data_IF_066391143388
#
_entry.id   IF_066391143388
#
_cell.length_a   1.000
_cell.length_b   1.000
_cell.length_c   1.000
_cell.angle_alpha   90.00
_cell.angle_beta   90.00
_cell.angle_gamma   90.00
#
_symmetry.space_group_name_H-M   'P 1'
#
loop_
_entity.id
_entity.type
_entity.pdbx_description
1 polymer ?
#
# COMPACT_ATOMS: atom_id res chain seq x y z
N UNK A 1 -53.39 -2.35 -29.11
CA UNK A 1 -52.54 -2.22 -28.09
C UNK A 1 -51.24 -1.98 -28.59
N UNK A 2 -50.25 -1.42 -27.81
CA UNK A 2 -48.63 -1.54 -28.33
C UNK A 2 -47.80 -1.58 -27.13
N UNK A 3 -47.23 -2.60 -26.38
CA UNK A 3 -46.73 -2.73 -25.76
C UNK A 3 -45.37 -1.80 -25.84
N UNK A 4 -45.19 -0.72 -25.02
CA UNK A 4 -43.89 -0.02 -24.53
C UNK A 4 -42.69 -0.96 -23.78
N UNK A 5 -41.66 -1.30 -24.20
CA UNK A 5 -40.83 -1.97 -23.31
C UNK A 5 -40.10 -0.95 -22.77
N UNK A 6 -39.92 -1.35 -21.64
CA UNK A 6 -39.14 -0.69 -20.30
C UNK A 6 -37.81 -1.14 -20.30
N UNK A 7 -37.14 -0.47 -21.33
CA UNK A 7 -35.58 -0.40 -21.44
C UNK A 7 -34.60 0.62 -20.27
N UNK A 8 -34.58 0.34 -19.15
CA UNK A 8 -34.45 1.66 -18.16
C UNK A 8 -32.67 0.72 -17.87
N UNK A 9 -32.08 1.32 -19.04
CA UNK A 9 -30.81 1.48 -18.32
C UNK A 9 -30.38 1.95 -17.02
N UNK A 10 -29.81 0.84 -16.26
CA UNK A 10 -29.63 1.29 -15.19
C UNK A 10 -28.69 2.40 -14.92
N UNK A 11 -29.29 3.80 -14.16
CA UNK A 11 -28.22 4.78 -14.22
C UNK A 11 -27.08 4.50 -13.22
N UNK A 12 -26.34 4.70 -14.12
CA UNK A 12 -24.63 5.14 -13.53
C UNK A 12 -24.37 5.65 -12.45
N UNK A 13 -24.12 5.06 -11.40
CA UNK A 13 -24.03 5.93 -9.82
C UNK A 13 -23.08 6.21 -10.15
N UNK A 14 -23.15 7.74 -9.97
CA UNK A 14 -22.01 9.36 -9.52
C UNK A 14 -21.12 8.64 -8.54
N UNK A 15 -19.91 8.28 -8.47
CA UNK A 15 -19.05 8.72 -7.65
C UNK A 15 -18.62 9.90 -7.06
N UNK A 16 -18.64 10.22 -6.04
CA UNK A 16 -18.37 11.44 -5.45
C UNK A 16 -16.22 11.42 -5.30
N UNK A 17 -16.21 10.24 -5.51
CA UNK A 17 -14.61 10.22 -5.67
C UNK A 17 -13.72 8.97 -6.83
N UNK A 18 -13.01 9.35 -6.92
CA UNK A 18 -12.57 8.13 -7.96
C UNK A 18 -10.83 7.54 -7.29
N UNK A 19 -10.89 6.74 -7.44
CA UNK A 19 -9.57 6.24 -6.94
C UNK A 19 -8.25 6.64 -8.20
N UNK A 20 -7.68 7.91 -8.40
CA UNK A 20 -6.56 7.64 -8.82
C UNK A 20 -5.55 7.20 -8.65
N UNK A 21 -5.49 5.94 -9.47
CA UNK A 21 -4.52 5.16 -9.98
C UNK A 21 -3.16 5.68 -11.00
N UNK A 22 -2.35 6.63 -10.01
CA UNK A 22 -1.27 7.33 -10.74
C UNK A 22 -0.37 6.24 -11.35
N UNK A 23 0.22 6.46 -12.43
CA UNK A 23 1.17 6.13 -13.34
C UNK A 23 2.03 5.07 -12.64
N UNK A 24 2.36 3.69 -12.54
CA UNK A 24 3.90 3.23 -12.04
C UNK A 24 4.60 3.21 -13.16
N UNK A 25 5.67 3.62 -12.60
CA UNK A 25 7.13 3.76 -13.35
C UNK A 25 7.41 2.34 -13.28
N UNK A 26 8.33 2.08 -14.37
CA UNK A 26 9.10 0.92 -14.56
C UNK A 26 10.26 0.69 -13.40
N UNK A 27 10.82 1.20 -12.55
CA UNK A 27 11.51 1.27 -11.25
C UNK A 27 10.73 0.44 -10.39
N UNK A 28 9.37 1.15 -9.97
CA UNK A 28 8.36 0.99 -8.78
C UNK A 28 7.92 -0.18 -9.42
N UNK A 29 7.45 -0.33 -10.59
CA UNK A 29 6.90 -2.18 -10.82
C UNK A 29 8.11 -3.41 -10.58
N UNK A 30 9.00 -2.81 -10.96
CA UNK A 30 10.42 -3.96 -10.74
C UNK A 30 10.61 -4.29 -9.32
N UNK A 31 10.64 -2.88 -8.35
CA UNK A 31 11.31 -2.98 -7.11
C UNK A 31 9.61 -3.82 -6.32
N UNK A 32 8.66 -3.49 -6.40
CA UNK A 32 7.36 -4.57 -6.16
C UNK A 32 7.25 -6.10 -6.18
N UNK A 33 7.76 -6.33 -7.51
CA UNK A 33 8.22 -7.62 -7.86
C UNK A 33 9.37 -8.43 -7.13
N UNK A 34 10.50 -7.89 -7.16
CA UNK A 34 11.85 -8.24 -6.55
C UNK A 34 11.36 -8.22 -4.78
N UNK A 35 10.94 -7.09 -4.17
CA UNK A 35 11.03 -6.90 -2.84
C UNK A 35 10.04 -7.28 -2.08
N UNK A 36 8.26 -7.22 -2.40
CA UNK A 36 7.46 -7.45 -1.91
C UNK A 36 7.35 -8.67 -0.90
N UNK A 37 8.17 -10.14 -1.26
CA UNK A 37 7.66 -11.19 -0.59
C UNK A 37 8.47 -10.83 0.51
N UNK A 38 10.12 -9.96 0.40
CA UNK A 38 10.90 -10.03 1.90
C UNK A 38 10.23 -8.85 2.80
N UNK A 39 9.54 -7.89 2.35
CA UNK A 39 8.89 -6.62 2.92
C UNK A 39 7.55 -6.44 3.62
N UNK A 40 6.75 -7.72 2.13
CA UNK A 40 5.24 -7.19 2.54
C UNK A 40 4.59 -7.83 3.63
N UNK A 41 4.23 -7.93 4.62
CA UNK A 41 3.81 -8.67 5.70
C UNK A 41 2.24 -9.07 4.51
N UNK A 42 1.70 -10.38 4.74
CA UNK A 42 1.06 -10.74 4.00
C UNK A 42 -0.64 -10.49 4.44
N UNK A 43 -1.82 -9.80 3.81
CA UNK A 43 -2.76 -10.04 4.44
C UNK A 43 -3.80 -10.95 5.38
N UNK A 44 -4.13 -11.32 6.41
CA UNK A 44 -4.57 -12.04 7.40
C UNK A 44 -5.68 -11.50 8.03
N UNK A 45 -6.55 -12.15 8.60
CA UNK A 45 -7.73 -11.51 9.15
C UNK A 45 -7.32 -11.97 10.87
N UNK A 46 -5.68 -12.09 11.33
CA UNK A 46 -5.35 -12.37 12.24
C UNK A 46 -4.83 -11.22 12.65
N UNK A 47 -4.66 -10.65 14.06
CA UNK A 47 -3.29 -9.71 14.63
C UNK A 47 -2.11 -9.86 14.04
N UNK A 48 -1.31 -9.12 13.65
CA UNK A 48 0.08 -9.32 13.32
C UNK A 48 0.91 -9.20 14.61
N UNK A 49 1.74 -10.15 14.56
CA UNK A 49 2.62 -10.85 15.79
C UNK A 49 4.35 -9.73 15.07
N UNK A 50 4.45 -8.53 15.67
CA UNK A 50 5.17 -7.77 15.21
C UNK A 50 6.50 -8.18 15.58
N UNK A 51 6.53 -8.97 16.88
CA UNK A 51 8.30 -9.63 17.50
C UNK A 51 8.26 -10.72 16.64
N UNK A 52 7.66 -11.63 15.55
CA UNK A 52 7.79 -12.16 15.03
C UNK A 52 8.35 -12.06 13.59
N UNK A 53 7.36 -10.85 13.14
CA UNK A 53 7.52 -10.43 11.88
C UNK A 53 8.82 -9.60 11.85
N UNK A 54 9.10 -8.62 12.73
CA UNK A 54 10.79 -7.78 12.71
C UNK A 54 11.74 -8.87 13.42
N UNK A 55 11.74 -10.23 14.06
CA UNK A 55 12.67 -10.49 14.67
C UNK A 55 13.44 -10.11 15.71
N UNK A 56 12.67 -9.25 16.42
CA UNK A 56 12.84 -8.88 17.50
C UNK A 56 12.12 -7.93 18.37
N UNK A 57 12.25 -7.64 19.73
CA UNK A 57 11.03 -6.31 20.41
C UNK A 57 10.94 -5.02 20.72
N UNK A 58 11.89 -4.75 19.47
CA UNK A 58 12.02 -3.14 19.38
C UNK A 58 10.37 -2.80 19.50
N UNK A 59 10.36 -1.40 19.83
CA UNK A 59 9.43 -0.52 20.07
C UNK A 59 8.66 -0.42 18.24
N UNK A 60 7.54 -0.41 17.59
CA UNK A 60 7.20 -0.45 16.37
C UNK A 60 6.44 1.14 15.89
N UNK A 61 6.72 1.81 15.39
CA UNK A 61 6.22 2.95 14.71
C UNK A 61 5.46 2.70 13.26
N UNK A 62 3.96 3.01 13.40
CA UNK A 62 3.35 2.58 12.03
C UNK A 62 3.23 4.30 11.70
N UNK A 63 3.26 4.26 10.03
CA UNK A 63 2.80 5.57 9.45
C UNK A 63 1.49 4.94 8.36
N UNK A 64 0.35 5.90 8.34
CA UNK A 64 -0.40 4.96 7.58
C UNK A 64 -1.03 6.05 6.31
N UNK A 65 -0.79 6.00 5.30
CA UNK A 65 -0.73 6.87 4.59
C UNK A 65 0.98 7.69 4.29
N UNK A 66 2.08 6.65 4.19
CA UNK A 66 3.35 7.03 3.88
C UNK A 66 3.66 8.03 2.62
N UNK A 67 2.36 7.78 1.45
CA UNK A 67 2.80 8.46 0.47
C UNK A 67 3.80 7.68 -0.30
N UNK A 68 5.36 8.56 -0.66
CA UNK A 68 6.39 8.22 -1.54
C UNK A 68 7.20 7.20 -0.54
N UNK A 69 6.92 7.29 0.93
CA UNK A 69 7.66 6.75 1.39
C UNK A 69 9.02 7.68 2.06
N UNK A 70 9.65 8.11 1.07
CA UNK A 70 11.04 9.16 1.78
C UNK A 70 10.98 9.76 2.97
N UNK A 71 9.66 10.25 4.16
CA UNK A 71 10.10 9.94 5.84
C UNK A 71 10.28 8.63 6.39
N UNK A 72 9.15 8.15 6.09
CA UNK A 72 9.57 6.66 6.62
C UNK A 72 11.16 5.59 6.21
N UNK A 73 11.64 5.90 4.93
CA UNK A 73 12.83 5.20 5.20
C UNK A 73 13.95 6.01 5.51
N UNK A 74 13.70 7.21 5.79
CA UNK A 74 14.45 8.14 6.40
C UNK A 74 14.55 8.11 7.86
N UNK A 75 13.25 8.23 8.60
CA UNK A 75 12.97 7.68 10.26
C UNK A 75 13.56 6.36 10.27
N UNK A 76 13.37 5.42 9.65
CA UNK A 76 13.59 3.96 10.06
C UNK A 76 15.11 4.02 9.47
N UNK A 77 15.99 4.92 8.66
CA UNK A 77 17.62 4.88 8.63
C UNK A 77 18.29 5.24 9.74
N UNK A 78 17.64 6.15 10.38
CA UNK A 78 18.20 7.12 11.38
C UNK A 78 17.63 6.41 13.43
N UNK A 79 16.65 5.42 12.98
CA UNK A 79 16.66 4.64 14.39
C UNK A 79 16.34 3.25 14.10
N UNK A 80 17.76 3.06 14.14
CA UNK A 80 18.11 0.94 14.11
C UNK A 80 17.23 0.28 15.17
N UNK A 81 17.25 1.54 16.37
CA UNK A 81 16.64 0.70 17.35
C UNK A 81 14.65 0.18 17.56
N UNK A 82 14.36 0.62 16.81
CA UNK A 82 12.84 0.80 16.41
C UNK A 82 12.57 0.00 14.92
N UNK A 83 11.46 -0.42 15.24
CA UNK A 83 10.78 -1.03 13.88
C UNK A 83 9.87 -0.39 13.45
N UNK A 84 9.39 -0.26 11.93
CA UNK A 84 8.54 0.64 10.90
C UNK A 84 8.06 -0.26 10.30
N UNK A 85 7.07 0.26 10.43
CA UNK A 85 5.30 0.01 9.44
C UNK A 85 4.67 0.84 8.71
N UNK A 86 4.94 0.63 7.68
CA UNK A 86 4.29 1.72 6.45
C UNK A 86 2.97 0.81 5.71
N UNK A 87 2.26 1.78 5.75
CA UNK A 87 0.53 1.36 5.54
C UNK A 87 0.28 2.14 3.77
N UNK A 88 0.19 1.97 2.71
CA UNK A 88 -0.35 2.71 1.42
C UNK A 88 -1.46 2.19 0.56
N UNK A 89 -1.90 2.32 0.27
CA UNK A 89 -3.10 1.96 -0.91
C UNK A 89 -2.52 2.35 -2.03
N UNK A 90 -1.68 3.12 -2.82
CA UNK A 90 -0.93 3.46 -3.88
C UNK A 90 0.13 2.25 -4.40
N UNK A 91 -0.07 1.87 -5.11
CA UNK A 91 1.22 0.63 -5.56
C UNK A 91 2.48 1.60 -5.88
N UNK A 92 2.35 2.40 -6.73
CA UNK A 92 3.45 3.69 -6.59
C UNK A 92 4.28 3.71 -5.88
N UNK A 93 4.09 4.16 -4.64
CA UNK A 93 4.40 4.93 -3.28
C UNK A 93 5.18 3.45 -2.59
N UNK A 94 4.01 1.96 -2.62
CA UNK A 94 5.05 1.10 -1.96
C UNK A 94 6.12 0.71 -2.73
N UNK A 95 6.05 1.12 -4.18
CA UNK A 95 6.69 0.41 -5.21
C UNK A 95 8.34 1.23 -5.02
N UNK A 96 7.94 2.78 -4.50
CA UNK A 96 9.09 3.80 -4.46
C UNK A 96 10.04 3.69 -3.37
N UNK A 97 9.16 3.20 -1.78
CA UNK A 97 9.50 2.99 -0.51
C UNK A 97 10.61 1.58 -0.66
N UNK A 98 9.92 0.43 -1.42
CA UNK A 98 10.76 -0.94 -1.61
C UNK A 98 12.32 -0.25 -2.38
N UNK A 99 11.87 0.30 -3.47
CA UNK A 99 13.52 0.91 -3.98
C UNK A 99 14.37 1.63 -3.17
N UNK A 100 13.54 2.34 -1.91
CA UNK A 100 14.51 3.09 -0.95
C UNK A 100 15.37 2.30 0.37
N UNK A 101 14.72 1.13 0.31
CA UNK A 101 15.14 0.68 1.30
C UNK A 101 15.35 -0.74 0.93
N UNK A 102 16.42 -1.62 0.03
CA UNK A 102 16.51 -2.43 -0.96
C UNK A 102 17.92 -2.89 -0.49
#
# INVERSE_FOLDING_TARGET
MKQVGSDAQPLRRLRSFVLRSGRITESQARALQQHMQRWALPRSDRPVDFSVAFGNDNPVTMEIGFGMGDSLAQMAGQNPAENFLGVEVHRAGVGRLLALVE
#
